data_IF_715310752620
#
_entry.id   IF_715310752620
#
_cell.length_a   1.000
_cell.length_b   1.000
_cell.length_c   1.000
_cell.angle_alpha   90.00
_cell.angle_beta   90.00
_cell.angle_gamma   90.00
#
_symmetry.space_group_name_H-M   'P 1'
#
loop_
_entity.id
_entity.type
_entity.pdbx_description
1 polymer ?
#
# COMPACT_ATOMS: atom_id res chain seq x y z
N UNK A 1 9.44 48.76 -27.35
CA UNK A 1 9.04 47.34 -27.11
C UNK A 1 9.50 46.22 -27.00
N UNK A 2 10.65 46.21 -26.49
CA UNK A 2 11.19 44.84 -25.64
C UNK A 2 11.17 43.94 -24.55
N UNK A 3 10.98 45.27 -23.74
CA UNK A 3 10.58 45.38 -22.39
C UNK A 3 9.88 44.31 -21.53
N UNK A 4 8.58 44.20 -22.14
CA UNK A 4 7.64 43.73 -21.73
C UNK A 4 7.76 41.94 -22.25
N UNK A 5 8.17 41.47 -23.38
CA UNK A 5 8.40 40.40 -23.98
C UNK A 5 9.55 39.63 -22.89
N UNK A 6 10.16 40.23 -22.36
CA UNK A 6 11.38 39.12 -21.94
C UNK A 6 10.50 39.15 -20.04
N UNK A 7 9.79 39.92 -19.25
CA UNK A 7 9.14 39.35 -18.29
C UNK A 7 7.61 38.71 -18.52
N UNK A 8 7.12 38.55 -20.01
CA UNK A 8 6.35 37.42 -19.82
C UNK A 8 7.29 35.72 -20.53
N UNK A 9 8.49 36.37 -20.74
CA UNK A 9 9.19 34.97 -21.14
C UNK A 9 9.50 34.22 -19.65
N UNK A 10 10.11 35.20 -18.57
CA UNK A 10 10.40 34.76 -17.63
C UNK A 10 9.43 33.82 -16.85
N UNK A 11 8.12 34.70 -16.61
CA UNK A 11 7.06 33.87 -15.91
C UNK A 11 6.56 32.47 -16.31
N UNK A 12 6.48 32.50 -17.87
CA UNK A 12 6.39 31.21 -18.65
C UNK A 12 7.59 30.08 -18.11
N UNK A 13 8.88 30.69 -18.28
CA UNK A 13 9.95 29.73 -17.44
C UNK A 13 9.42 29.38 -16.04
N UNK A 14 9.42 30.24 -15.63
CA UNK A 14 8.80 29.35 -14.06
C UNK A 14 7.62 28.75 -13.78
N UNK A 15 6.75 28.96 -14.60
CA UNK A 15 5.65 27.87 -15.02
C UNK A 15 5.94 27.03 -15.43
N UNK A 16 6.66 26.45 -15.99
CA UNK A 16 7.41 25.32 -16.69
C UNK A 16 7.79 24.77 -15.95
N UNK A 17 8.71 25.28 -14.98
CA UNK A 17 9.54 24.77 -13.63
C UNK A 17 8.66 24.11 -12.53
N UNK A 18 7.41 25.16 -12.23
CA UNK A 18 7.35 24.84 -11.43
C UNK A 18 5.89 23.50 -11.84
N UNK A 19 5.70 23.37 -13.17
CA UNK A 19 4.90 22.35 -13.39
C UNK A 19 5.04 21.08 -13.49
N UNK A 20 6.29 20.72 -13.77
CA UNK A 20 7.33 20.11 -13.58
C UNK A 20 8.11 19.24 -12.02
N UNK A 21 8.14 20.43 -11.10
CA UNK A 21 8.00 19.81 -9.98
C UNK A 21 7.03 18.81 -9.30
N UNK A 22 5.59 19.61 -10.16
CA UNK A 22 4.56 18.70 -9.20
C UNK A 22 4.93 17.39 -9.96
N UNK A 23 4.99 16.72 -11.04
CA UNK A 23 5.14 15.72 -11.65
C UNK A 23 6.13 14.83 -11.48
N UNK A 24 6.66 14.86 -9.93
CA UNK A 24 7.79 14.41 -9.62
C UNK A 24 7.14 13.81 -7.79
N UNK A 25 6.38 14.30 -7.32
CA UNK A 25 6.23 13.78 -6.08
C UNK A 25 6.02 12.06 -6.26
N UNK A 26 7.25 11.19 -5.25
CA UNK A 26 6.93 10.34 -4.98
C UNK A 26 5.88 10.09 -4.77
N UNK A 27 4.74 9.28 -4.85
CA UNK A 27 3.70 8.84 -3.95
C UNK A 27 4.37 8.00 -3.09
N UNK A 28 4.54 8.34 -1.77
CA UNK A 28 4.76 7.50 -0.46
C UNK A 28 3.13 6.81 -0.39
N UNK A 29 3.45 5.42 -0.96
CA UNK A 29 2.83 4.25 -0.70
C UNK A 29 2.75 4.15 0.71
N UNK A 30 2.07 4.47 1.97
CA UNK A 30 2.32 4.44 3.41
C UNK A 30 2.22 2.37 2.85
N UNK A 31 2.50 1.77 3.58
CA UNK A 31 2.24 0.40 3.63
C UNK A 31 1.95 0.52 5.18
N UNK A 32 0.47 -0.33 5.19
CA UNK A 32 0.01 -0.71 6.45
C UNK A 32 0.56 -1.59 7.12
N UNK A 33 1.26 -1.62 7.76
CA UNK A 33 1.83 -2.41 9.19
C UNK A 33 1.13 -3.19 9.79
N UNK A 34 0.94 -4.79 10.00
CA UNK A 34 0.33 -5.74 10.79
C UNK A 34 0.84 -6.45 11.34
N UNK A 35 0.50 -6.51 12.97
CA UNK A 35 0.73 -7.88 13.39
C UNK A 35 -0.02 -8.89 14.14
N UNK A 36 0.04 -9.81 13.41
CA UNK A 36 -0.98 -11.01 13.50
C UNK A 36 -1.14 -11.30 15.31
N UNK A 37 -2.56 -11.38 15.54
CA UNK A 37 -2.42 -12.11 16.90
C UNK A 37 -3.51 -13.43 17.07
N UNK A 38 -3.80 -14.32 16.36
CA UNK A 38 -4.59 -15.57 16.52
C UNK A 38 -4.15 -16.39 17.42
N UNK A 39 -5.57 -16.82 17.85
CA UNK A 39 -5.38 -17.81 19.23
C UNK A 39 -6.37 -19.11 18.92
N UNK A 40 -6.25 -20.22 19.20
CA UNK A 40 -7.22 -21.04 18.64
C UNK A 40 -8.54 -20.69 17.52
N UNK A 41 -8.15 -19.84 16.31
CA UNK A 41 -8.80 -19.53 15.78
C UNK A 41 -8.65 -20.43 14.51
N UNK A 42 -9.93 -20.12 13.85
CA UNK A 42 -10.60 -21.31 12.99
C UNK A 42 -9.39 -20.52 11.03
N UNK A 43 -8.70 -21.59 10.97
CA UNK A 43 -7.43 -21.49 9.98
C UNK A 43 -8.49 -21.04 8.52
N UNK A 44 -9.85 -20.67 8.55
CA UNK A 44 -10.47 -20.16 7.46
C UNK A 44 -10.60 -18.82 7.70
N UNK A 45 -10.79 -18.34 8.37
CA UNK A 45 -10.93 -16.79 9.34
C UNK A 45 -9.31 -16.67 8.97
N UNK A 46 -8.00 -16.86 9.10
CA UNK A 46 -7.11 -16.24 8.98
C UNK A 46 -6.76 -16.45 7.33
N UNK A 47 -7.13 -17.53 6.85
CA UNK A 47 -7.02 -16.97 5.00
C UNK A 47 -7.92 -15.75 4.60
N UNK A 48 -9.40 -15.68 5.51
CA UNK A 48 -9.82 -14.47 4.81
C UNK A 48 -9.31 -13.07 5.34
N UNK A 49 -8.55 -12.97 6.13
CA UNK A 49 -7.68 -11.91 6.96
C UNK A 49 -6.69 -11.80 6.34
N UNK A 50 -6.18 -12.31 5.56
CA UNK A 50 -4.58 -12.19 4.71
C UNK A 50 -4.98 -11.79 3.45
N UNK A 51 -6.70 -12.54 3.10
CA UNK A 51 -7.25 -12.66 1.45
C UNK A 51 -7.21 -11.31 1.28
N UNK A 52 -8.15 -10.52 2.38
CA UNK A 52 -8.02 -8.78 2.72
C UNK A 52 -7.02 -8.05 2.74
N UNK A 53 -6.05 -8.78 3.57
CA UNK A 53 -4.74 -7.60 3.39
C UNK A 53 -3.89 -7.26 2.27
N UNK A 54 -4.24 -8.63 1.86
CA UNK A 54 -3.09 -8.62 0.55
C UNK A 54 -3.83 -8.49 -0.86
N UNK A 55 -4.83 -8.55 -0.79
CA UNK A 55 -5.63 -8.14 -2.18
C UNK A 55 -5.92 -9.67 -3.09
N UNK A 56 -5.16 -10.60 -1.88
CA UNK A 56 -5.26 -12.26 -3.09
C UNK A 56 -6.53 -13.01 -3.01
N UNK A 57 -6.75 -13.63 -3.82
CA UNK A 57 -8.03 -14.98 -4.10
C UNK A 57 -7.39 -16.09 -3.74
N UNK A 58 -8.46 -16.76 -2.84
CA UNK A 58 -7.08 -18.04 -2.12
C UNK A 58 -8.72 -18.97 -2.48
N UNK A 59 -8.55 -20.44 -2.91
CA UNK A 59 -9.19 -21.69 -2.89
C UNK A 59 -8.76 -22.47 -2.30
N UNK A 60 -9.95 -22.39 -1.53
CA UNK A 60 -9.88 -23.39 -0.44
C UNK A 60 -10.17 -25.04 -0.75
N UNK A 61 -9.58 -25.80 0.11
CA UNK A 61 -10.23 -26.96 -0.13
C UNK A 61 -11.48 -27.31 0.97
N UNK A 62 -12.39 -28.13 0.56
CA UNK A 62 -13.71 -28.39 1.63
C UNK A 62 -12.92 -28.77 3.10
N UNK A 63 -12.14 -29.63 2.70
CA UNK A 63 -11.60 -30.16 3.65
C UNK A 63 -10.68 -29.30 4.70
N UNK A 64 -10.28 -28.11 4.49
CA UNK A 64 -10.01 -27.44 5.59
C UNK A 64 -10.86 -26.67 6.32
N UNK A 65 -11.39 -27.47 7.09
CA UNK A 65 -12.71 -27.51 7.99
C UNK A 65 -12.02 -27.70 9.55
N UNK A 66 -12.55 -26.62 10.50
CA UNK A 66 -12.18 -27.17 12.18
C UNK A 66 -10.90 -27.07 12.60
N UNK A 67 -9.76 -26.97 11.91
CA UNK A 67 -9.13 -26.89 12.59
C UNK A 67 -8.57 -25.24 13.17
N UNK A 68 -8.26 -25.68 14.31
CA UNK A 68 -8.03 -24.47 15.33
C UNK A 68 -6.32 -24.23 15.22
N UNK A 69 -5.51 -23.15 14.57
CA UNK A 69 -4.39 -22.45 14.41
C UNK A 69 -4.59 -20.79 15.62
N UNK A 70 -3.08 -21.36 16.09
CA UNK A 70 -2.28 -19.93 16.48
C UNK A 70 -1.35 -19.38 15.86
N UNK A 71 -1.51 -18.30 15.77
CA UNK A 71 -0.43 -17.35 14.79
C UNK A 71 -0.19 -16.52 15.42
N UNK A 72 1.19 -15.69 16.04
CA UNK A 72 1.59 -15.01 16.48
C UNK A 72 2.59 -14.18 16.18
N UNK A 73 3.01 -13.20 16.15
CA UNK A 73 3.49 -12.52 15.71
C UNK A 73 4.66 -11.32 17.00
N UNK A 74 5.59 -10.86 17.22
CA UNK A 74 5.96 -10.11 17.88
C UNK A 74 6.59 -8.94 17.48
N UNK A 75 6.12 -8.73 16.19
CA UNK A 75 6.67 -7.36 15.71
C UNK A 75 5.85 -7.23 14.16
N UNK A 76 5.75 -6.16 13.62
CA UNK A 76 5.16 -5.48 12.90
C UNK A 76 5.59 -5.94 11.42
N UNK A 77 4.52 -6.17 10.45
CA UNK A 77 4.77 -7.00 9.47
C UNK A 77 4.70 -6.55 8.37
N UNK A 78 4.87 -6.28 6.59
CA UNK A 78 3.79 -5.71 5.46
C UNK A 78 3.05 -6.96 5.08
N UNK A 79 2.09 -6.19 4.21
CA UNK A 79 1.10 -7.38 3.22
C UNK A 79 2.02 -8.33 2.97
N UNK A 80 3.05 -8.25 2.04
CA UNK A 80 3.94 -8.96 1.49
C UNK A 80 4.38 -9.94 2.43
N UNK A 81 5.03 -9.78 3.52
CA UNK A 81 5.49 -10.97 4.90
C UNK A 81 4.56 -11.57 5.02
N UNK A 82 3.17 -10.91 5.50
CA UNK A 82 1.75 -11.74 5.80
C UNK A 82 1.13 -12.84 5.08
N UNK A 83 1.89 -12.93 3.68
CA UNK A 83 1.30 -14.06 2.64
C UNK A 83 2.32 -15.19 2.56
#
# INVERSE_FOLDING_TARGET
>A
MTQQQMINARKILIALVALIAICNSPGAFAQSLITPYYKEADIRQIVEAVAEITGKTFIIDPRVSGQKVTMISSTAMSPEAFY
#
